data_IF_022294843945
#
_entry.id   IF_022294843945
#
_cell.length_a   1.000
_cell.length_b   1.000
_cell.length_c   1.000
_cell.angle_alpha   90.00
_cell.angle_beta   90.00
_cell.angle_gamma   90.00
#
_symmetry.space_group_name_H-M   'P 1'
#
loop_
_entity.id
_entity.type
_entity.pdbx_description
1 polymer ?
#
# COMPACT_ATOMS: atom_id res chain seq x y z
N UNK A 1 3.82 -16.44 -12.19
CA UNK A 1 5.63 -16.57 -11.74
C UNK A 1 6.39 -15.73 -12.18
N UNK A 2 7.31 -15.45 -11.14
CA UNK A 2 8.10 -14.60 -11.35
C UNK A 2 9.63 -15.74 -11.47
N UNK A 3 10.24 -15.07 -12.92
CA UNK A 3 11.07 -16.17 -13.35
C UNK A 3 12.86 -14.89 -13.67
N UNK A 4 14.09 -15.53 -12.89
CA UNK A 4 14.82 -14.18 -13.39
C UNK A 4 15.98 -15.62 -14.11
N UNK A 5 16.34 -15.19 -15.40
CA UNK A 5 17.12 -16.05 -16.04
C UNK A 5 18.83 -15.29 -15.89
N UNK A 6 19.90 -17.00 -15.84
CA UNK A 6 21.28 -15.90 -15.25
C UNK A 6 21.94 -15.18 -17.03
N UNK A 7 22.46 -14.17 -16.81
CA UNK A 7 23.20 -13.49 -18.22
C UNK A 7 24.67 -14.01 -18.00
N UNK A 8 25.06 -13.80 -19.65
CA UNK A 8 26.60 -14.24 -19.65
C UNK A 8 27.17 -13.45 -18.28
N UNK A 9 28.50 -13.93 -17.69
CA UNK A 9 29.50 -12.92 -16.94
C UNK A 9 28.81 -12.53 -15.52
N UNK A 10 27.85 -13.29 -15.42
CA UNK A 10 27.41 -12.80 -14.11
C UNK A 10 27.55 -13.56 -12.83
N UNK A 11 27.63 -13.30 -11.78
CA UNK A 11 27.70 -13.80 -10.65
C UNK A 11 26.49 -13.98 -10.09
N UNK A 12 26.84 -14.83 -9.02
CA UNK A 12 25.53 -15.76 -8.73
C UNK A 12 24.84 -14.95 -7.23
N UNK A 13 25.85 -13.89 -6.84
CA UNK A 13 25.44 -12.99 -6.07
C UNK A 13 24.14 -12.04 -7.21
N UNK A 14 24.75 -11.49 -7.93
CA UNK A 14 24.03 -10.79 -8.91
C UNK A 14 22.97 -11.11 -8.65
N UNK A 15 22.77 -12.18 -9.49
CA UNK A 15 21.40 -12.81 -9.74
C UNK A 15 20.55 -13.06 -8.61
N UNK A 16 20.75 -13.09 -7.08
CA UNK A 16 19.62 -13.77 -6.32
C UNK A 16 19.57 -11.98 -6.06
N UNK A 17 20.36 -11.11 -6.19
CA UNK A 17 20.07 -9.56 -5.70
C UNK A 17 18.89 -9.55 -6.64
N UNK A 18 18.92 -10.07 -8.31
CA UNK A 18 18.01 -9.08 -9.01
C UNK A 18 16.60 -10.04 -8.78
N UNK A 19 16.92 -10.79 -8.42
CA UNK A 19 15.84 -12.07 -8.42
C UNK A 19 15.23 -11.72 -7.15
N UNK A 20 15.20 -11.15 -6.02
CA UNK A 20 15.10 -10.09 -4.19
C UNK A 20 14.22 -9.39 -5.17
N UNK A 21 15.01 -7.99 -6.06
CA UNK A 21 14.62 -6.96 -6.32
C UNK A 21 13.41 -7.18 -6.94
N UNK A 22 12.98 -8.38 -8.16
CA UNK A 22 12.11 -8.32 -8.77
C UNK A 22 11.25 -8.83 -7.97
N UNK A 23 11.01 -9.36 -6.86
CA UNK A 23 10.00 -10.44 -5.62
C UNK A 23 9.55 -9.20 -5.15
N UNK A 24 10.72 -8.17 -4.45
CA UNK A 24 10.02 -7.22 -3.75
C UNK A 24 9.21 -5.97 -4.74
N UNK A 25 9.55 -5.87 -6.14
CA UNK A 25 8.60 -4.94 -7.06
C UNK A 25 7.31 -5.73 -7.50
N UNK A 26 7.27 -6.59 -7.25
CA UNK A 26 6.24 -7.46 -8.04
C UNK A 26 5.02 -7.68 -6.58
N UNK A 27 5.57 -7.58 -5.51
CA UNK A 27 4.77 -7.33 -4.52
C UNK A 27 4.15 -8.70 -4.00
N UNK A 28 4.56 -10.22 -4.64
CA UNK A 28 3.96 -10.88 -4.45
C UNK A 28 3.89 -11.16 -3.04
N UNK A 29 5.17 -11.38 -2.36
CA UNK A 29 4.67 -11.77 -1.17
C UNK A 29 3.73 -11.05 0.14
N UNK A 30 3.62 -9.92 -0.30
CA UNK A 30 2.40 -9.19 0.19
C UNK A 30 1.44 -9.34 -0.13
N UNK A 31 0.46 -10.06 -1.47
CA UNK A 31 -0.02 -10.10 -2.26
C UNK A 31 -0.90 -12.36 -1.49
N UNK A 32 0.26 -12.40 -1.44
CA UNK A 32 0.30 -13.98 -0.58
C UNK A 32 0.21 -13.99 1.27
N UNK A 33 0.39 -13.10 1.51
CA UNK A 33 0.27 -12.50 3.14
C UNK A 33 -1.08 -11.95 3.10
N UNK A 34 -1.34 -11.41 2.16
CA UNK A 34 -2.44 -10.56 2.45
C UNK A 34 -3.94 -11.55 2.24
N UNK A 35 -3.88 -13.00 1.86
CA UNK A 35 -4.88 -13.68 0.51
C UNK A 35 -4.47 -15.13 2.09
N UNK A 36 -3.27 -14.50 2.74
CA UNK A 36 -2.90 -16.13 3.70
C UNK A 36 -4.57 -16.78 3.86
N UNK A 37 -5.39 -15.71 4.86
CA UNK A 37 -6.47 -15.89 5.83
C UNK A 37 -7.99 -15.88 4.86
N UNK A 38 -9.18 -16.19 4.60
CA UNK A 38 -10.05 -15.77 3.96
C UNK A 38 -11.02 -14.74 4.97
N UNK A 39 -11.07 -13.52 3.78
CA UNK A 39 -12.23 -12.52 4.40
C UNK A 39 -13.51 -12.52 3.80
N UNK A 40 -14.64 -12.19 4.57
CA UNK A 40 -15.82 -12.15 4.32
C UNK A 40 -15.85 -10.80 3.40
N UNK A 41 -16.57 -11.14 2.35
CA UNK A 41 -17.20 -9.94 2.23
C UNK A 41 -17.72 -8.77 2.47
N UNK A 42 -17.42 -7.26 2.35
CA UNK A 42 -18.00 -6.21 3.04
C UNK A 42 -19.48 -6.04 2.74
N UNK A 43 -19.96 -5.81 4.07
CA UNK A 43 -21.73 -5.70 3.94
C UNK A 43 -21.62 -4.42 3.38
N UNK A 44 -22.80 -4.14 3.29
CA UNK A 44 -23.40 -2.80 2.11
C UNK A 44 -23.24 -1.81 3.50
N UNK A 45 -23.34 -2.00 4.76
CA UNK A 45 -23.10 -0.90 5.74
C UNK A 45 -21.58 -0.73 5.48
N UNK A 46 -20.81 -1.41 5.79
CA UNK A 46 -18.93 -1.52 5.68
C UNK A 46 -18.91 -0.67 4.39
N UNK A 47 -19.34 -0.83 3.26
CA UNK A 47 -18.66 -0.51 2.03
C UNK A 47 -18.85 0.90 1.80
N UNK A 48 -20.51 1.19 2.60
CA UNK A 48 -20.60 2.71 2.05
C UNK A 48 -20.17 3.59 3.41
N UNK A 49 -19.57 2.72 4.81
CA UNK A 49 -19.14 3.76 6.05
C UNK A 49 -17.65 4.15 5.30
N UNK A 50 -16.66 2.89 4.84
CA UNK A 50 -15.20 2.90 3.78
C UNK A 50 -15.38 4.23 3.33
N UNK A 51 -16.56 4.25 2.32
CA UNK A 51 -16.43 5.15 1.24
C UNK A 51 -16.84 6.80 2.16
N UNK A 52 -17.90 7.00 3.00
CA UNK A 52 -17.57 8.19 3.29
C UNK A 52 -16.28 8.74 4.03
N UNK A 53 -15.96 7.84 4.65
CA UNK A 53 -14.29 7.87 5.15
C UNK A 53 -13.45 8.36 4.38
N UNK A 54 -13.27 7.79 2.89
CA UNK A 54 -12.01 8.44 1.95
C UNK A 54 -12.22 9.47 1.60
N UNK A 55 -14.09 10.03 1.22
CA UNK A 55 -14.07 11.48 1.30
C UNK A 55 -13.81 12.28 2.17
N UNK A 56 -14.00 12.27 3.40
CA UNK A 56 -13.95 12.99 4.40
C UNK A 56 -12.09 13.29 4.44
N UNK A 57 -11.69 12.44 4.56
CA UNK A 57 -9.68 12.46 4.27
C UNK A 57 -9.57 12.77 3.00
N UNK A 58 -10.02 12.73 1.97
CA UNK A 58 -10.23 13.46 0.64
C UNK A 58 -10.40 15.12 0.84
N UNK A 59 -11.34 15.68 1.55
CA UNK A 59 -11.63 16.71 1.64
C UNK A 59 -10.67 17.46 2.48
N UNK A 60 -10.16 16.83 3.65
CA UNK A 60 -8.98 17.09 4.87
C UNK A 60 -7.66 17.58 3.77
N UNK A 61 -7.63 16.21 3.46
CA UNK A 61 -5.96 16.44 2.66
C UNK A 61 -6.21 17.65 1.54
N UNK A 62 -6.90 17.90 0.97
CA UNK A 62 -7.20 19.17 0.14
C UNK A 62 -6.81 20.78 0.08
N UNK A 63 -7.82 20.68 1.33
CA UNK A 63 -7.55 21.61 2.83
C UNK A 63 -6.50 22.00 2.85
N UNK A 64 -5.68 20.94 3.62
CA UNK A 64 -4.41 21.20 4.11
C UNK A 64 -3.30 21.28 3.06
N UNK A 65 -3.38 20.89 1.84
CA UNK A 65 -2.73 21.40 0.70
C UNK A 65 -2.86 22.34 0.19
N UNK A 66 -3.97 23.02 0.02
CA UNK A 66 -4.33 24.31 -0.58
C UNK A 66 -3.80 25.56 0.89
N UNK A 67 -3.67 24.83 1.99
CA UNK A 67 -2.87 25.78 3.26
C UNK A 67 -1.36 25.93 3.24
N UNK A 68 -0.97 25.48 2.69
CA UNK A 68 0.06 24.80 2.69
C UNK A 68 0.78 23.82 3.61
N UNK A 69 0.10 23.80 4.62
CA UNK A 69 0.17 22.83 5.94
C UNK A 69 -0.04 21.12 5.72
N UNK A 70 0.62 20.58 4.22
CA UNK A 70 0.45 19.12 4.24
C UNK A 70 1.81 18.51 5.04
N UNK A 71 2.04 18.24 5.99
CA UNK A 71 3.12 17.19 6.46
C UNK A 71 2.82 15.83 7.02
N UNK A 72 3.86 14.99 6.78
CA UNK A 72 3.14 13.70 7.72
C UNK A 72 3.11 13.38 9.20
N UNK A 73 3.29 14.42 9.54
CA UNK A 73 2.71 14.93 11.36
C UNK A 73 1.08 15.44 11.45
N UNK A 74 0.64 15.93 10.45
CA UNK A 74 -0.69 16.48 10.20
C UNK A 74 -1.31 15.41 9.63
N UNK A 75 -1.73 14.82 8.42
CA UNK A 75 -1.70 13.91 7.75
C UNK A 75 -1.89 12.54 8.55
N UNK A 76 -1.04 12.54 9.58
CA UNK A 76 -1.40 10.94 10.63
C UNK A 76 -2.25 11.73 11.68
N UNK A 77 -2.38 13.33 12.24
CA UNK A 77 -2.81 13.39 13.25
C UNK A 77 -4.73 13.90 12.51
N UNK A 78 -4.50 14.09 11.38
CA UNK A 78 -6.02 14.47 10.69
C UNK A 78 -6.72 12.84 11.15
N UNK A 79 -5.53 11.83 10.48
CA UNK A 79 -6.44 10.24 10.54
C UNK A 79 -6.50 9.84 11.90
N UNK A 80 -5.81 10.03 12.75
CA UNK A 80 -6.44 9.95 14.29
C UNK A 80 -7.31 10.26 14.35
N UNK A 81 -7.58 11.66 14.08
CA UNK A 81 -9.11 12.90 14.40
C UNK A 81 -10.34 11.95 13.76
N UNK A 82 -10.50 11.25 11.92
CA UNK A 82 -11.38 10.61 11.78
C UNK A 82 -11.73 8.77 12.20
N UNK A 83 -11.24 8.76 13.17
CA UNK A 83 -11.31 7.36 13.64
C UNK A 83 -11.46 7.34 14.55
N UNK A 84 -11.90 8.33 15.21
CA UNK A 84 -12.78 9.05 16.68
C UNK A 84 -14.01 9.44 16.18
#
# INVERSE_FOLDING_TARGET
MIEVKKKDRESSESLIRRFSRRVQQTGVLMQARRSRFRKDEKSKREKIAGAIYKEKVKKVVNKLKKMGKFDEGTFKNVKKKLIK
#
